data_IF_430339359493
#
_entry.id   IF_430339359493
#
_cell.length_a   1.000
_cell.length_b   1.000
_cell.length_c   1.000
_cell.angle_alpha   90.00
_cell.angle_beta   90.00
_cell.angle_gamma   90.00
#
_symmetry.space_group_name_H-M   'P 1'
#
loop_
_entity.id
_entity.type
_entity.pdbx_description
1 polymer ?
#
# COMPACT_ATOMS: atom_id res chain seq x y z
N UNK A 1 32.80 -5.56 -3.86
CA UNK A 1 33.22 -4.62 -3.07
C UNK A 1 31.54 -3.79 -2.93
N UNK A 2 31.09 -3.93 -1.88
CA UNK A 2 29.18 -3.25 -1.44
C UNK A 2 30.26 -1.71 -1.62
N UNK A 3 28.84 -0.67 -2.12
CA UNK A 3 28.95 0.89 -2.21
C UNK A 3 27.88 1.28 -1.61
N UNK A 4 28.44 1.88 -0.12
CA UNK A 4 26.78 2.43 0.56
C UNK A 4 26.81 3.32 -0.33
N UNK A 5 25.55 4.04 -0.48
CA UNK A 5 24.88 4.96 -1.22
C UNK A 5 24.11 5.39 0.14
N UNK A 6 24.04 7.00 0.20
CA UNK A 6 23.08 7.67 1.06
C UNK A 6 21.88 8.28 -0.02
N UNK A 7 21.04 7.33 0.22
CA UNK A 7 19.54 8.72 -0.29
C UNK A 7 19.20 9.73 0.35
N UNK A 8 19.59 10.66 0.20
CA UNK A 8 18.70 12.07 1.10
C UNK A 8 18.12 12.51 -0.13
N UNK A 9 16.90 12.62 0.55
CA UNK A 9 15.75 13.52 -0.32
C UNK A 9 15.21 14.31 0.50
N UNK A 10 15.28 15.69 -0.01
CA UNK A 10 14.73 17.09 1.44
C UNK A 10 13.29 16.52 0.77
N UNK A 11 12.22 16.10 1.69
CA UNK A 11 10.75 16.36 1.43
C UNK A 11 10.01 17.57 2.10
N UNK A 12 9.95 18.40 0.91
CA UNK A 12 9.55 19.71 1.54
C UNK A 12 8.05 19.54 1.28
N UNK A 13 7.14 19.40 2.72
CA UNK A 13 5.67 19.75 2.99
C UNK A 13 5.27 21.63 3.39
N UNK A 14 4.69 22.12 2.52
CA UNK A 14 3.80 23.61 2.28
C UNK A 14 2.83 23.33 2.78
N UNK A 15 2.48 23.80 3.64
CA UNK A 15 0.80 23.82 3.99
C UNK A 15 0.05 22.98 4.67
N UNK A 16 0.80 22.36 5.83
CA UNK A 16 -0.36 21.15 6.94
C UNK A 16 -0.91 21.82 7.89
N UNK A 17 -1.63 22.56 7.62
CA UNK A 17 -2.59 22.77 8.37
C UNK A 17 -3.53 22.47 7.90
N UNK A 18 -4.37 22.08 9.85
CA UNK A 18 -5.77 21.24 9.70
C UNK A 18 -6.72 22.34 10.70
N UNK A 19 -7.54 22.71 10.58
CA UNK A 19 -8.38 23.32 11.86
C UNK A 19 -9.47 23.11 12.17
N UNK A 20 -9.38 21.31 12.28
CA UNK A 20 -10.27 20.85 12.72
C UNK A 20 -10.22 19.38 12.74
N UNK A 21 -11.04 18.64 13.19
CA UNK A 21 -11.34 16.96 13.62
C UNK A 21 -11.01 16.48 12.04
N UNK A 22 -9.96 16.60 11.11
CA UNK A 22 -9.44 16.10 9.77
C UNK A 22 -7.72 16.28 9.45
N UNK A 23 -6.95 16.18 10.91
CA UNK A 23 -5.54 15.95 10.32
C UNK A 23 -5.82 14.68 9.69
N UNK A 24 -5.42 15.01 8.07
CA UNK A 24 -4.93 14.33 6.90
C UNK A 24 -4.13 12.98 7.58
N UNK A 25 -5.22 11.87 8.15
CA UNK A 25 -4.44 10.56 8.68
C UNK A 25 -3.11 10.48 7.65
N UNK A 26 -1.47 10.93 7.83
CA UNK A 26 -0.65 10.95 7.05
C UNK A 26 -0.25 9.32 7.26
N UNK A 27 -0.61 8.95 8.43
CA UNK A 27 -0.25 7.43 8.66
C UNK A 27 -1.44 6.78 7.51
N UNK A 28 -0.91 6.26 6.73
CA UNK A 28 -1.58 4.87 5.85
C UNK A 28 -3.23 4.64 6.78
N UNK A 29 -2.52 3.95 7.77
CA UNK A 29 -3.25 3.61 9.01
C UNK A 29 -2.75 1.73 8.27
N UNK A 30 -2.13 1.44 7.83
CA UNK A 30 -1.64 0.15 7.66
C UNK A 30 -0.15 -0.11 8.17
N UNK A 31 -0.01 -1.10 8.59
CA UNK A 31 0.78 -1.82 8.93
C UNK A 31 1.69 -1.83 7.64
N UNK A 32 3.62 -1.65 7.89
CA UNK A 32 4.52 -1.63 6.57
C UNK A 32 4.65 -3.29 6.33
N UNK A 33 3.99 -4.20 6.85
CA UNK A 33 3.83 -5.53 6.42
C UNK A 33 2.23 -6.20 6.36
N UNK A 34 1.51 -5.12 6.31
CA UNK A 34 -0.07 -5.38 6.04
C UNK A 34 -0.51 -5.43 4.79
N UNK A 35 -1.72 -6.06 4.62
CA UNK A 35 -2.11 -6.53 2.95
C UNK A 35 -2.22 -5.16 2.33
N UNK A 36 -2.62 -3.98 2.86
CA UNK A 36 -2.80 -2.71 2.11
C UNK A 36 -1.76 -2.17 2.30
N UNK A 37 -0.81 -1.55 1.50
CA UNK A 37 0.61 -1.29 1.69
C UNK A 37 0.83 -0.06 1.26
N UNK A 38 -0.11 1.01 1.16
CA UNK A 38 -0.59 2.46 0.77
C UNK A 38 -1.27 3.30 2.19
N UNK A 39 -2.23 2.76 1.75
CA UNK A 39 -3.14 3.58 2.75
C UNK A 39 -4.57 2.38 2.59
N UNK A 40 -5.09 2.29 3.99
CA UNK A 40 -6.75 1.81 4.02
C UNK A 40 -7.33 2.55 2.92
N UNK A 41 -7.98 3.33 2.37
CA UNK A 41 -8.26 3.87 1.25
C UNK A 41 -7.79 3.90 -0.01
N UNK A 42 -6.46 2.69 0.01
CA UNK A 42 -5.89 2.43 -1.02
C UNK A 42 -6.43 1.17 -1.86
N UNK A 43 -6.84 0.98 -2.96
CA UNK A 43 -7.87 -0.03 -3.71
C UNK A 43 -6.55 -1.11 -3.85
N UNK A 44 -5.19 -0.54 -3.77
CA UNK A 44 -3.90 -1.89 -4.17
C UNK A 44 -3.90 -2.81 -3.26
N UNK A 45 -4.67 -4.08 -3.00
CA UNK A 45 -3.84 -4.88 -2.06
C UNK A 45 -2.12 -5.38 -2.42
N UNK A 46 -1.93 -5.58 -1.54
CA UNK A 46 -0.20 -6.14 -1.38
C UNK A 46 -0.48 -7.68 -1.89
N UNK A 47 0.79 -8.10 -2.51
CA UNK A 47 0.97 -9.86 -2.65
C UNK A 47 1.46 -10.29 -1.23
N UNK A 48 1.10 -11.47 -1.02
CA UNK A 48 2.12 -12.46 0.09
C UNK A 48 2.36 -13.61 -1.03
N UNK A 49 3.53 -14.16 -0.28
CA UNK A 49 4.29 -15.60 -0.77
C UNK A 49 3.74 -16.88 -0.14
N UNK A 50 3.64 -17.68 -0.51
CA UNK A 50 2.95 -19.13 0.04
C UNK A 50 3.61 -19.50 1.03
N UNK A 51 2.68 -19.67 2.39
CA UNK A 51 3.88 -19.71 3.67
C UNK A 51 4.24 -18.19 4.16
N UNK A 52 4.32 -17.20 3.66
CA UNK A 52 4.86 -15.88 3.66
C UNK A 52 4.39 -15.17 5.30
N UNK A 53 4.90 -14.11 6.08
CA UNK A 53 3.94 -13.69 7.09
C UNK A 53 4.06 -12.04 6.45
N UNK A 54 4.03 -12.22 5.45
CA UNK A 54 4.74 -10.24 4.90
C UNK A 54 3.95 -10.69 3.26
N UNK A 55 3.09 -9.04 3.38
CA UNK A 55 2.63 -8.69 2.39
C UNK A 55 3.89 -7.49 1.60
N UNK A 56 3.90 -7.42 0.10
CA UNK A 56 4.81 -6.77 -0.47
C UNK A 56 4.26 -5.97 -1.41
N UNK A 57 4.69 -5.11 -2.09
CA UNK A 57 3.74 -4.72 -2.96
C UNK A 57 4.22 -5.08 -4.41
N UNK A 58 3.14 -5.82 -5.13
CA UNK A 58 3.56 -6.45 -6.22
C UNK A 58 2.35 -6.36 -7.46
N UNK A 59 2.28 -5.35 -8.45
CA UNK A 59 0.97 -5.30 -9.14
C UNK A 59 0.84 -6.84 -10.03
N UNK A 60 1.50 -7.01 -10.63
CA UNK A 60 1.99 -8.06 -11.73
C UNK A 60 1.18 -9.32 -10.51
N UNK A 61 0.78 -10.53 -10.94
CA UNK A 61 0.55 -11.79 -10.35
C UNK A 61 1.43 -12.35 -10.91
N UNK A 62 2.29 -13.36 -10.00
CA UNK A 62 3.01 -13.84 -9.86
C UNK A 62 2.50 -15.37 -10.65
N UNK A 63 3.09 -15.70 -11.76
CA UNK A 63 2.95 -17.37 -12.17
C UNK A 63 3.08 -18.29 -11.17
N UNK A 64 2.14 -18.98 -11.23
CA UNK A 64 2.26 -20.33 -10.61
C UNK A 64 1.36 -20.28 -9.24
N UNK A 65 1.97 -21.48 -8.50
CA UNK A 65 0.73 -21.19 -7.09
C UNK A 65 0.51 -19.74 -6.07
N UNK A 66 -0.16 -18.88 -6.56
CA UNK A 66 -0.37 -17.70 -5.71
C UNK A 66 -1.40 -18.35 -4.66
N UNK A 67 -0.47 -17.83 -2.95
CA UNK A 67 -0.87 -17.73 -2.34
C UNK A 67 -2.88 -17.25 -2.01
N UNK A 68 -3.61 -17.93 -0.89
CA UNK A 68 -4.71 -17.36 -1.25
C UNK A 68 -5.14 -16.29 -0.49
N UNK A 69 -5.79 -15.54 -1.07
CA UNK A 69 -5.92 -14.02 -0.84
C UNK A 69 -4.91 -13.25 -1.89
N UNK A 70 -3.94 -13.64 -2.35
CA UNK A 70 -3.17 -13.10 -3.15
C UNK A 70 -3.29 -13.10 -4.37
N UNK A 71 -4.35 -14.12 -5.14
CA UNK A 71 -4.07 -14.32 -6.54
C UNK A 71 -4.77 -13.61 -7.63
N UNK A 72 -5.16 -12.00 -7.04
CA UNK A 72 -6.26 -11.08 -7.46
C UNK A 72 -5.46 -10.77 -8.88
N UNK A 73 -5.96 -10.14 -9.87
CA UNK A 73 -5.27 -10.00 -11.09
C UNK A 73 -4.26 -8.82 -11.38
N UNK A 74 -3.77 -9.18 -12.47
CA UNK A 74 -2.78 -7.67 -12.40
C UNK A 74 -3.47 -6.23 -12.27
N UNK A 75 -2.98 -5.28 -11.76
CA UNK A 75 -2.98 -3.78 -11.27
C UNK A 75 -2.31 -3.32 -12.26
N UNK A 76 -3.41 -2.62 -13.72
CA UNK A 76 -3.21 -1.68 -14.17
C UNK A 76 -2.65 -0.18 -13.44
N UNK A 77 -1.76 0.34 -13.46
CA UNK A 77 -1.23 1.81 -12.48
C UNK A 77 -1.73 2.86 -13.46
N UNK A 78 -2.34 2.79 -14.78
CA UNK A 78 -3.27 3.93 -15.38
C UNK A 78 -4.15 3.23 -15.45
N UNK A 79 -4.94 2.58 -14.69
CA UNK A 79 -6.24 2.25 -14.48
C UNK A 79 -6.66 1.80 -13.26
N UNK A 80 -5.82 2.71 -12.40
CA UNK A 80 -5.91 2.67 -10.87
C UNK A 80 -7.80 3.02 -10.81
N UNK A 81 -8.76 2.58 -9.34
CA UNK A 81 -9.79 3.24 -9.34
C UNK A 81 -9.37 4.40 -7.95
N UNK A 82 -10.22 5.01 -8.34
CA UNK A 82 -10.58 6.18 -7.37
C UNK A 82 -10.18 5.85 -5.82
N UNK A 83 -9.20 6.06 -4.92
CA UNK A 83 -8.73 5.93 -3.38
C UNK A 83 -10.47 6.50 -2.77
N UNK A 84 -11.29 5.58 -1.98
CA UNK A 84 -11.94 6.43 -1.37
C UNK A 84 -12.38 5.70 -0.27
N UNK A 85 -13.79 5.77 0.93
CA UNK A 85 -14.26 5.58 2.16
C UNK A 85 -15.28 4.08 1.91
N UNK A 86 -15.38 4.28 0.81
CA UNK A 86 -16.57 2.62 0.21
C UNK A 86 -15.83 1.54 0.83
N UNK A 87 -14.64 0.90 0.43
CA UNK A 87 -14.37 0.06 1.10
C UNK A 87 -13.61 0.05 1.90
N UNK A 88 -13.72 0.82 3.09
CA UNK A 88 -12.45 1.31 3.85
C UNK A 88 -13.29 -0.27 4.99
N UNK A 89 -14.35 -0.41 5.54
CA UNK A 89 -14.57 -1.32 6.06
C UNK A 89 -13.74 -2.88 5.78
N UNK A 90 -13.88 -3.09 4.41
CA UNK A 90 -13.48 -4.56 3.74
C UNK A 90 -11.64 -4.30 4.22
N UNK A 91 -11.40 -3.02 3.89
CA UNK A 91 -9.74 -3.17 3.93
C UNK A 91 -9.43 -3.41 5.44
N UNK A 92 -10.19 -3.43 6.43
CA UNK A 92 -9.67 -3.77 7.62
C UNK A 92 -9.80 -5.12 8.06
N UNK A 93 -10.58 -5.97 7.46
CA UNK A 93 -10.31 -7.02 7.61
C UNK A 93 -9.67 -7.83 6.80
#
# INVERSE_FOLDING_TARGET
>A
ASQDHVLSSDLYLLFTTADGLGLVCWDGMVGHSGKNGCRVYCPMPGRWKFHGTHYYPALLRPHGNCAPGSDHPNVDVFELPLGGSGDYAHNLL
#
